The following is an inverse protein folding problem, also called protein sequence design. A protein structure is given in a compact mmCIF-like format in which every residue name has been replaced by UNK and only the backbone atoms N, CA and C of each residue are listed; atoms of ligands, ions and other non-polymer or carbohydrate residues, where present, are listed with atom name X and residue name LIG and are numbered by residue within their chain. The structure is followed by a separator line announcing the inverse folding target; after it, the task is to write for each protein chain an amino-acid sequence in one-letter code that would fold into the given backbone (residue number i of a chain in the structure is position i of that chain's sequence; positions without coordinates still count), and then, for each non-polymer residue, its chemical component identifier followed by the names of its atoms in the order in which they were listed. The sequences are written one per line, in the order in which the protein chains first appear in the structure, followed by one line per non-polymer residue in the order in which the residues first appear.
data_IF_291959556362
#
_entry.id   IF_291959556362
#
_cell.length_a   1.000
_cell.length_b   1.000
_cell.length_c   1.000
_cell.angle_alpha   90.00
_cell.angle_beta   90.00
_cell.angle_gamma   90.00
#
_symmetry.space_group_name_H-M   'P 1'
#
loop_
_entity.id
_entity.type
_entity.pdbx_description
1 polymer ?
#
# COMPACT_ATOMS: atom_id res chain seq x y z
N UNK A 1 6.45 9.59 -1.39
CA UNK A 1 5.47 8.79 -1.68
C UNK A 1 4.31 9.93 -2.50
N UNK A 2 4.14 9.16 -3.65
CA UNK A 2 2.74 10.01 -4.18
C UNK A 2 1.80 8.73 -4.96
N UNK A 3 0.94 8.60 -4.95
CA UNK A 3 0.04 7.56 -5.94
C UNK A 3 -0.22 8.14 -7.23
N UNK A 4 0.23 7.11 -8.30
CA UNK A 4 0.16 7.34 -9.49
C UNK A 4 -0.82 6.77 -9.81
N UNK A 5 -1.10 6.02 -9.86
CA UNK A 5 -2.47 4.91 -10.32
C UNK A 5 -3.76 4.65 -9.01
N UNK A 6 -5.00 5.14 -9.39
CA UNK A 6 -5.46 4.27 -8.43
C UNK A 6 -6.67 3.45 -9.07
N UNK A 7 -7.32 2.43 -8.88
CA UNK A 7 -8.66 1.56 -9.18
C UNK A 7 -8.83 1.23 -7.99
N UNK A 8 -10.83 0.71 -7.85
CA UNK A 8 -11.44 0.11 -7.25
C UNK A 8 -12.50 -1.19 -8.02
N UNK A 9 -12.87 -1.50 -6.93
CA UNK A 9 -14.35 -2.32 -7.52
C UNK A 9 -14.98 -2.94 -6.50
N UNK A 10 -16.37 -3.00 -6.51
CA UNK A 10 -16.98 -3.34 -6.33
C UNK A 10 -17.21 -4.77 -6.15
N UNK A 11 -17.17 -6.09 -5.16
CA UNK A 11 -17.48 -7.23 -5.23
C UNK A 11 -18.37 -7.88 -5.00
N UNK A 12 -19.33 -7.25 -3.52
CA UNK A 12 -20.02 -7.48 -3.20
C UNK A 12 -20.54 -6.36 -3.03
N UNK A 13 -22.32 -6.17 -3.26
CA UNK A 13 -22.61 -4.83 -2.64
C UNK A 13 -22.76 -4.69 -1.49
N UNK A 14 -22.41 -3.09 -1.13
CA UNK A 14 -22.52 -2.32 0.44
C UNK A 14 -21.63 -3.20 1.09
N UNK A 15 -20.81 -3.93 0.89
CA UNK A 15 -20.06 -5.26 1.92
C UNK A 15 -18.57 -5.52 1.44
N UNK A 16 -18.47 -5.83 0.40
CA UNK A 16 -16.96 -6.54 -0.15
C UNK A 16 -16.45 -5.36 -1.92
N UNK A 17 -14.91 -5.18 -1.17
CA UNK A 17 -14.33 -4.03 -2.07
C UNK A 17 -13.17 -4.71 -2.32
N UNK A 18 -11.95 -4.32 -3.74
CA UNK A 18 -10.82 -4.13 -3.91
C UNK A 18 -10.81 -2.97 -3.98
N UNK A 19 -9.26 -2.74 -4.08
CA UNK A 19 -8.61 -1.29 -4.14
C UNK A 19 -7.49 -1.56 -4.72
N UNK A 20 -6.42 -1.58 -6.10
CA UNK A 20 -5.42 -1.57 -6.22
C UNK A 20 -4.84 -0.03 -6.88
N UNK A 21 -3.53 0.36 -6.17
CA UNK A 21 -2.77 1.09 -6.08
C UNK A 21 -1.43 1.19 -6.55
N UNK A 22 -1.16 2.02 -7.49
CA UNK A 22 0.79 1.80 -7.74
C UNK A 22 0.91 2.93 -7.19
N UNK A 23 1.99 3.25 -6.04
CA UNK A 23 2.99 4.22 -5.40
C UNK A 23 4.25 4.32 -5.93
N UNK A 24 4.60 5.60 -6.16
CA UNK A 24 6.04 5.57 -6.31
C UNK A 24 6.43 6.25 -4.78
N UNK A 25 7.60 5.42 -4.23
CA UNK A 25 7.88 5.30 -2.84
C UNK A 25 9.80 6.02 -3.22
N UNK A 26 9.79 7.28 -2.42
CA UNK A 26 11.39 7.66 -2.96
C UNK A 26 12.06 6.87 -1.35
N UNK A 27 13.59 7.30 -1.57
CA UNK A 27 14.07 6.36 -0.64
C UNK A 27 14.35 7.04 0.63
N UNK A 28 14.81 6.01 1.63
CA UNK A 28 14.20 6.31 2.66
C UNK A 28 14.97 5.28 3.62
N UNK A 29 14.98 5.62 5.02
CA UNK A 29 16.03 4.76 5.96
C UNK A 29 15.68 4.82 7.23
N UNK A 30 15.53 3.96 7.76
CA UNK A 30 15.02 3.48 9.66
C UNK A 30 16.13 3.83 10.09
N UNK A 31 15.74 4.71 11.57
CA UNK A 31 16.86 5.23 12.15
C UNK A 31 16.46 4.75 13.74
N UNK A 32 17.62 4.36 14.24
CA UNK A 32 16.99 4.10 15.65
C UNK A 32 17.10 5.12 16.35
N UNK A 33 16.55 4.37 17.91
CA UNK A 33 16.45 5.69 19.01
C UNK A 33 17.88 5.80 19.09
N UNK A 34 19.19 5.28 19.10
CA UNK A 34 20.20 6.25 19.00
C UNK A 34 20.74 6.91 18.08
N UNK A 35 20.05 6.88 16.79
CA UNK A 35 20.37 7.41 15.40
C UNK A 35 20.95 6.76 14.19
N UNK A 36 21.24 5.01 15.06
CA UNK A 36 22.00 4.11 13.84
C UNK A 36 20.84 3.95 12.94
N UNK A 37 21.04 3.92 11.62
CA UNK A 37 20.37 3.59 10.64
C UNK A 37 20.65 1.59 10.44
N UNK A 38 19.34 1.51 10.70
CA UNK A 38 18.79 -0.11 10.88
C UNK A 38 18.58 -0.63 9.75
N UNK A 39 17.92 -0.10 8.84
CA UNK A 39 17.49 -0.46 7.16
C UNK A 39 17.60 0.77 6.25
N UNK A 40 17.58 0.40 5.31
CA UNK A 40 17.39 1.76 3.86
C UNK A 40 17.29 0.85 2.85
N UNK A 41 16.49 1.70 2.23
CA UNK A 41 15.33 1.32 1.55
C UNK A 41 15.57 2.38 -0.44
N UNK A 42 16.19 1.69 -1.33
CA UNK A 42 16.63 2.90 -2.42
C UNK A 42 15.11 3.26 -3.12
N UNK A 43 13.44 3.20 -1.93
CA UNK A 43 12.43 3.25 -2.60
C UNK A 43 12.32 2.29 -3.74
N UNK A 44 10.91 2.96 -4.70
CA UNK A 44 10.64 1.68 -6.11
C UNK A 44 9.29 2.50 -6.25
N UNK A 45 8.95 1.48 -7.13
CA UNK A 45 6.99 1.65 -7.87
C UNK A 45 6.71 0.49 -6.86
N UNK A 46 5.58 0.09 -6.37
CA UNK A 46 4.77 -0.19 -5.79
C UNK A 46 2.81 -0.75 -6.00
N UNK A 47 2.96 -1.89 -6.07
CA UNK A 47 1.50 -2.19 -6.63
C UNK A 47 0.75 -2.33 -5.12
N UNK A 48 -0.06 -2.26 -4.71
CA UNK A 48 -0.79 -2.61 -3.81
C UNK A 48 -1.91 -3.20 -3.70
N UNK A 49 -2.40 -4.19 -3.54
CA UNK A 49 -4.05 -5.12 -3.45
C UNK A 49 -4.50 -5.26 -2.40
N UNK A 50 -5.59 -4.61 -2.22
CA UNK A 50 -6.26 -4.13 -0.99
C UNK A 50 -8.05 -5.18 -1.62
N UNK A 51 -7.86 -5.84 -0.10
CA UNK A 51 -9.23 -6.60 0.24
C UNK A 51 -10.30 -5.47 1.27
N UNK A 52 -11.26 -5.09 0.71
CA UNK A 52 -11.96 -4.19 1.79
C UNK A 52 -13.06 -5.08 2.13
N UNK A 53 -13.44 -4.34 3.32
CA UNK A 53 -14.88 -4.63 3.76
C UNK A 53 -15.89 -3.04 4.56
N UNK A 54 -16.82 -3.02 4.26
CA UNK A 54 -18.27 -2.19 5.29
C UNK A 54 -19.06 -2.87 5.63
N UNK A 55 -18.90 -2.72 7.17
CA UNK A 55 -19.77 -2.44 8.01
C UNK A 55 -20.03 -1.25 8.65
N UNK A 56 -20.72 -0.26 8.19
CA UNK A 56 -20.58 0.82 8.87
C UNK A 56 -19.63 1.75 9.32
N UNK A 57 -18.44 1.29 8.87
CA UNK A 57 -16.64 2.03 8.42
C UNK A 57 -16.12 0.81 7.47
N UNK A 58 -15.48 1.86 7.03
CA UNK A 58 -14.02 0.96 6.33
C UNK A 58 -13.31 0.09 6.99
N UNK A 59 -12.68 -1.06 6.76
CA UNK A 59 -11.88 -2.27 7.49
C UNK A 59 -11.31 -2.59 5.96
N UNK A 60 -9.90 -2.34 6.50
CA UNK A 60 -8.48 -3.41 5.59
C UNK A 60 -8.50 -4.52 5.94
N UNK A 61 -8.82 -5.89 4.98
CA UNK A 61 -8.86 -6.74 5.43
C UNK A 61 -7.99 -7.28 5.59
N UNK A 62 -7.09 -7.19 3.76
CA UNK A 62 -6.02 -7.98 3.88
C UNK A 62 -5.01 -6.72 2.57
N UNK A 63 -3.82 -6.49 3.05
CA UNK A 63 -2.95 -6.38 1.91
C UNK A 63 -1.63 -6.59 1.42
N UNK A 64 -2.05 -7.09 -0.36
CA UNK A 64 -0.64 -7.72 -0.91
C UNK A 64 0.41 -6.36 -1.56
N UNK A 65 1.40 -6.67 -1.43
CA UNK A 65 2.53 -5.93 -1.25
C UNK A 65 3.26 -6.52 -2.72
N UNK A 66 3.72 -5.83 -3.84
CA UNK A 66 4.36 -5.88 -4.89
C UNK A 66 5.07 -5.13 -5.41
N UNK A 67 6.71 -5.29 -5.92
CA UNK A 67 7.63 -4.35 -6.36
C UNK A 67 7.15 -4.11 -7.71
N UNK A 68 6.84 -3.32 -8.56
CA UNK A 68 7.00 -3.21 -9.86
C UNK A 68 7.99 -2.95 -10.73
N UNK A 69 8.92 -2.29 -10.47
CA UNK A 69 10.24 -1.82 -10.87
C UNK A 69 10.91 -3.08 -10.54
N UNK A 70 11.94 -3.47 -12.06
CA UNK A 70 12.46 -4.72 -11.44
C UNK A 70 13.91 -4.33 -12.30
#
# INVERSE_FOLDING_TARGET
MAVLTSSGVEIDPDRWFSATLSIDEPPSEEVAEDGTVVSSSAGGTYELYFALSWDGDWTVEAVDVSRTDG
#
